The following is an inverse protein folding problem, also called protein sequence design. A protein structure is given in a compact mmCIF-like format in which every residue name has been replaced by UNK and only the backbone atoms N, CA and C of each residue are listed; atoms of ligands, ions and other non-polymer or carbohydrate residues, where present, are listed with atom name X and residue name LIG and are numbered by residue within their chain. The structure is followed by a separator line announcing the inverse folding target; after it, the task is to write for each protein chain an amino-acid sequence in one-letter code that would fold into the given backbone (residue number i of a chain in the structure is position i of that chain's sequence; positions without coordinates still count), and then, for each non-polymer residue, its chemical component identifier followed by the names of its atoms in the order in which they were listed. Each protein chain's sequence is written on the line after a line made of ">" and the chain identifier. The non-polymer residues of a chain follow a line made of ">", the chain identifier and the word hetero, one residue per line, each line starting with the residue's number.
data_IF_202069286900
#
_entry.id   IF_202069286900
#
_cell.length_a   1.000
_cell.length_b   1.000
_cell.length_c   1.000
_cell.angle_alpha   90.00
_cell.angle_beta   90.00
_cell.angle_gamma   90.00
#
_symmetry.space_group_name_H-M   'P 1'
#
loop_
_entity.id
_entity.type
_entity.pdbx_description
1 polymer ?
#
# COMPACT_ATOMS: atom_id res chain seq x y z
N UNK A 1 1.95 18.43 11.33
CA UNK A 1 1.99 17.06 11.88
C UNK A 1 2.65 16.41 12.46
N UNK A 2 3.09 15.70 13.45
CA UNK A 2 4.42 15.14 13.94
C UNK A 2 4.63 13.71 13.33
N UNK A 3 5.88 14.07 12.88
CA UNK A 3 6.42 12.08 12.01
C UNK A 3 5.59 10.83 12.60
N UNK A 4 5.64 10.77 13.65
CA UNK A 4 5.06 9.93 14.18
C UNK A 4 3.72 10.00 14.05
N UNK A 5 2.25 10.93 13.84
CA UNK A 5 1.45 11.01 13.23
C UNK A 5 1.39 10.49 11.22
N UNK A 6 2.19 10.86 10.76
CA UNK A 6 2.11 10.37 9.86
C UNK A 6 2.36 9.17 9.17
N UNK A 7 3.47 8.16 9.94
CA UNK A 7 3.55 6.74 10.54
C UNK A 7 2.06 6.25 10.28
N UNK A 8 2.06 6.50 11.89
CA UNK A 8 0.32 6.08 12.25
C UNK A 8 -0.82 6.15 10.91
N UNK A 9 -0.80 7.36 10.79
CA UNK A 9 -1.84 7.62 9.68
C UNK A 9 -1.51 6.78 8.49
N UNK A 10 -0.70 6.61 7.91
CA UNK A 10 -0.51 6.11 7.03
C UNK A 10 -0.57 4.52 7.25
N UNK A 11 -0.53 3.96 8.13
CA UNK A 11 -0.36 2.26 8.69
C UNK A 11 -1.58 2.25 8.82
N UNK A 12 -2.58 3.01 9.78
CA UNK A 12 -4.18 3.14 9.63
C UNK A 12 -4.44 3.18 8.22
N UNK A 13 -4.57 3.96 7.49
CA UNK A 13 -4.99 4.05 5.89
C UNK A 13 -5.18 2.68 4.73
N UNK A 14 -3.20 2.23 5.26
CA UNK A 14 -3.08 0.86 4.47
C UNK A 14 -3.73 -0.25 5.09
N UNK A 15 -3.62 -0.19 6.38
CA UNK A 15 -4.85 -1.39 7.15
C UNK A 15 -6.13 -1.25 6.86
N UNK A 16 -6.71 -0.02 6.63
CA UNK A 16 -8.21 0.39 6.26
C UNK A 16 -8.36 -0.07 4.79
N UNK A 17 -7.31 0.13 4.06
CA UNK A 17 -7.41 -0.32 2.09
C UNK A 17 -7.11 -1.92 2.14
N UNK A 18 -6.63 -2.36 2.97
CA UNK A 18 -6.07 -4.19 3.19
C UNK A 18 -7.29 -4.75 3.49
N UNK A 19 -7.75 -4.13 4.22
CA UNK A 19 -9.75 -4.61 4.97
C UNK A 19 -10.40 -3.93 4.00
N UNK A 20 -10.65 -3.53 3.61
CA UNK A 20 -11.64 -2.88 2.09
C UNK A 20 -11.48 -3.51 1.20
N UNK A 21 -9.96 -3.95 0.52
CA UNK A 21 -9.92 -5.01 -0.21
C UNK A 21 -10.08 -6.55 -0.11
N UNK A 22 -9.61 -6.91 1.47
CA UNK A 22 -10.15 -8.06 1.82
C UNK A 22 -11.76 -8.43 1.74
N UNK A 23 -12.21 -7.22 1.87
CA UNK A 23 -13.91 -7.33 2.40
C UNK A 23 -14.81 -7.51 0.43
N UNK A 24 -14.45 -6.89 0.05
CA UNK A 24 -14.35 -6.77 -1.37
C UNK A 24 -14.09 -8.16 -2.12
N UNK A 25 -13.22 -8.73 -1.51
CA UNK A 25 -12.90 -9.78 -2.16
C UNK A 25 -13.88 -11.04 -1.56
N UNK A 26 -14.21 -11.14 -0.68
CA UNK A 26 -15.36 -11.44 -0.04
C UNK A 26 -16.88 -12.16 -0.52
N UNK A 27 -17.13 -10.18 -0.63
CA UNK A 27 -18.40 -10.06 -1.49
C UNK A 27 -18.47 -10.82 -3.04
N UNK A 28 -17.34 -10.34 -3.50
CA UNK A 28 -17.30 -10.83 -4.67
C UNK A 28 -17.42 -12.20 -5.11
N UNK A 29 -16.76 -13.18 -4.04
CA UNK A 29 -16.97 -14.88 -4.40
C UNK A 29 -18.05 -15.24 -3.30
N UNK A 30 -18.83 -14.59 -2.67
CA UNK A 30 -20.09 -15.03 -1.92
C UNK A 30 -21.16 -14.93 -3.39
N UNK A 31 -20.66 -13.68 -4.36
CA UNK A 31 -21.27 -13.69 -5.72
C UNK A 31 -21.37 -14.76 -6.81
N UNK A 32 -20.56 -15.07 -6.44
CA UNK A 32 -19.56 -16.48 -7.53
C UNK A 32 -20.50 -17.71 -6.89
N UNK A 33 -20.56 -18.05 -5.50
CA UNK A 33 -20.90 -18.90 -4.58
C UNK A 33 -22.55 -18.43 -5.24
N UNK A 34 -23.13 -17.73 -4.88
CA UNK A 34 -24.86 -17.80 -5.28
C UNK A 34 -24.96 -17.77 -6.71
N UNK A 35 -24.12 -17.40 -7.35
CA UNK A 35 -23.96 -17.81 -8.82
C UNK A 35 -24.76 -19.25 -8.95
N UNK A 36 -23.21 -19.93 -8.85
CA UNK A 36 -22.88 -21.51 -8.94
C UNK A 36 -24.43 -22.36 -8.39
N UNK A 37 -24.86 -21.89 -7.14
CA UNK A 37 -26.07 -22.45 -6.59
C UNK A 37 -27.15 -22.82 -7.46
N UNK A 38 -27.23 -21.03 -8.35
CA UNK A 38 -27.98 -21.25 -9.42
C UNK A 38 -27.59 -22.04 -10.52
N UNK A 39 -27.06 -22.31 -10.89
CA UNK A 39 -26.63 -23.20 -12.06
C UNK A 39 -27.36 -24.47 -11.96
N UNK A 40 -26.21 -24.73 -10.56
CA UNK A 40 -27.01 -26.62 -10.45
C UNK A 40 -28.57 -26.30 -9.99
N UNK A 41 -29.44 -25.45 -9.42
CA UNK A 41 -30.60 -25.73 -9.77
C UNK A 41 -31.28 -25.86 -10.60
N UNK A 42 -30.72 -24.80 -11.50
CA UNK A 42 -31.48 -24.63 -13.27
C UNK A 42 -30.79 -26.09 -13.96
N UNK A 43 -29.64 -27.11 -13.39
CA UNK A 43 -29.31 -28.15 -14.11
C UNK A 43 -29.95 -29.60 -13.46
N UNK A 44 -30.22 -29.30 -12.23
CA UNK A 44 -31.25 -30.24 -11.49
C UNK A 44 -33.05 -30.54 -11.74
N UNK A 45 -33.18 -29.10 -12.70
CA UNK A 45 -34.60 -28.84 -13.07
C UNK A 45 -34.58 -29.44 -14.44
N UNK A 46 -33.77 -29.18 -15.43
CA UNK A 46 -33.56 -29.94 -17.10
C UNK A 46 -33.75 -31.11 -16.79
N UNK A 47 -33.00 -31.57 -15.65
CA UNK A 47 -32.46 -33.27 -15.35
C UNK A 47 -34.12 -33.71 -15.28
N UNK A 48 -35.56 -33.40 -14.58
CA UNK A 48 -36.30 -33.62 -14.23
C UNK A 48 -36.98 -33.47 -15.69
N UNK A 49 -37.02 -32.56 -16.04
CA UNK A 49 -37.66 -32.31 -17.44
C UNK A 49 -37.06 -33.17 -18.71
N UNK A 50 -35.83 -33.63 -18.80
CA UNK A 50 -35.31 -34.78 -19.94
C UNK A 50 -35.63 -36.01 -19.19
N UNK A 51 -35.88 -36.23 -18.13
CA UNK A 51 -36.83 -37.87 -17.50
C UNK A 51 -38.17 -38.10 -17.94
N UNK A 52 -38.80 -36.83 -17.61
CA UNK A 52 -40.14 -36.67 -18.28
C UNK A 52 -40.38 -37.00 -20.07
N UNK A 53 -39.73 -36.40 -20.62
CA UNK A 53 -39.71 -36.64 -21.89
C UNK A 53 -39.53 -37.92 -22.18
N UNK A 54 -38.30 -38.59 -21.44
CA UNK A 54 -37.67 -39.83 -21.69
C UNK A 54 -39.20 -40.82 -21.81
N UNK A 55 -39.75 -40.72 -20.73
CA UNK A 55 -41.23 -41.34 -19.85
C UNK A 55 -42.38 -41.37 -20.83
N UNK A 56 -42.29 -39.96 -21.37
CA UNK A 56 -43.19 -39.89 -22.17
C UNK A 56 -42.82 -40.62 -23.70
N UNK A 57 -41.95 -40.22 -23.87
CA UNK A 57 -41.60 -41.15 -25.23
C UNK A 57 -41.73 -42.44 -25.20
N UNK A 58 -41.39 -43.29 -23.78
CA UNK A 58 -41.39 -44.51 -23.84
C UNK A 58 -43.30 -44.92 -23.51
N UNK A 59 -43.87 -44.21 -23.03
CA UNK A 59 -45.27 -44.35 -22.61
C UNK A 59 -45.90 -44.23 -23.86
N UNK A 60 -45.29 -43.12 -24.62
CA UNK A 60 -45.94 -43.03 -26.12
C UNK A 60 -45.94 -44.52 -27.08
N UNK A 61 -44.31 -45.38 -26.68
CA UNK A 61 -44.07 -46.26 -27.41
C UNK A 61 -44.67 -47.76 -26.63
N UNK A 62 -45.00 -47.30 -25.95
CA UNK A 62 -45.77 -48.72 -24.99
C UNK A 62 -47.59 -48.76 -25.44
N UNK A 63 -47.84 -47.25 -25.44
CA UNK A 63 -49.32 -47.06 -26.16
C UNK A 63 -49.48 -47.99 -27.36
N UNK A 64 -48.77 -47.26 -28.33
CA UNK A 64 -48.63 -47.66 -29.38
C UNK A 64 -48.22 -49.98 -29.74
N UNK A 65 -47.68 -50.29 -28.72
CA UNK A 65 -46.95 -51.38 -28.62
C UNK A 65 -48.47 -52.43 -28.41
N UNK A 66 -49.05 -51.85 -26.95
CA UNK A 66 -50.24 -52.41 -26.22
C UNK A 66 -51.56 -52.20 -27.11
N UNK A 67 -51.61 -51.25 -27.95
CA UNK A 67 -52.59 -51.53 -28.61
C UNK A 67 -52.42 -52.17 -30.40
N UNK A 68 -51.49 -52.84 -30.41
CA UNK A 68 -51.10 -53.53 -31.50
C UNK A 68 -51.16 -55.25 -31.02
N UNK A 69 -51.11 -55.17 -29.73
CA UNK A 69 -50.62 -56.78 -29.40
C UNK A 69 -50.79 -56.85 -28.03
N UNK A 70 -51.88 -56.71 -27.07
CA UNK A 70 -52.04 -56.22 -25.21
C UNK A 70 -51.28 -57.32 -24.91
N UNK A 71 -50.57 -57.29 -24.12
CA UNK A 71 -49.89 -58.40 -22.84
C UNK A 71 -50.33 -57.67 -21.59
N UNK A 72 -50.41 -58.79 -20.65
CA UNK A 72 -50.61 -58.49 -19.24
C UNK A 72 -49.50 -57.40 -18.76
N UNK A 73 -48.12 -58.29 -19.44
CA UNK A 73 -46.70 -57.79 -19.44
C UNK A 73 -46.88 -55.95 -19.55
N UNK A 74 -47.00 -56.06 -21.27
CA UNK A 74 -46.95 -54.41 -21.74
C UNK A 74 -47.84 -53.76 -21.11
N UNK A 75 -49.18 -54.12 -21.08
CA UNK A 75 -50.43 -53.20 -20.25
C UNK A 75 -49.74 -53.19 -18.49
N UNK A 76 -49.25 -53.55 -17.52
CA UNK A 76 -48.52 -53.38 -16.77
C UNK A 76 -47.76 -52.19 -16.74
N UNK A 77 -46.76 -52.37 -17.87
CA UNK A 77 -45.47 -51.32 -18.02
C UNK A 77 -45.77 -50.10 -18.12
N UNK A 78 -46.69 -50.37 -19.05
CA UNK A 78 -47.64 -49.21 -19.59
C UNK A 78 -48.29 -48.24 -18.16
N UNK A 79 -48.82 -48.69 -17.32
CA UNK A 79 -49.45 -47.80 -16.65
C UNK A 79 -48.62 -48.03 -15.89
N UNK A 80 -47.77 -48.35 -15.63
CA UNK A 80 -46.54 -47.92 -14.26
C UNK A 80 -45.96 -46.51 -15.46
N UNK A 81 -45.46 -46.64 -16.53
CA UNK A 81 -44.75 -45.73 -17.26
C UNK A 81 -45.99 -44.43 -17.32
N UNK A 82 -47.20 -44.63 -17.55
CA UNK A 82 -47.89 -43.18 -17.27
C UNK A 82 -48.44 -42.81 -16.08
N UNK A 83 -48.28 -43.38 -15.14
CA UNK A 83 -48.02 -42.87 -13.92
C UNK A 83 -46.89 -42.32 -13.33
N UNK A 84 -45.36 -42.84 -13.80
CA UNK A 84 -44.43 -41.82 -14.04
C UNK A 84 -44.37 -40.49 -14.57
N UNK A 85 -45.21 -40.88 -16.15
CA UNK A 85 -45.41 -39.42 -16.56
C UNK A 85 -46.36 -38.59 -15.42
N UNK A 86 -47.35 -39.01 -15.01
CA UNK A 86 -47.96 -38.18 -14.33
C UNK A 86 -47.50 -37.70 -13.15
N UNK A 87 -46.72 -38.04 -12.53
CA UNK A 87 -45.71 -37.90 -11.32
C UNK A 87 -44.92 -36.81 -11.21
N UNK A 88 -44.15 -37.28 -12.57
CA UNK A 88 -43.28 -36.09 -13.47
C UNK A 88 -43.73 -34.62 -13.86
N UNK A 89 -44.87 -34.63 -13.99
CA UNK A 89 -45.43 -33.23 -14.23
C UNK A 89 -46.02 -32.70 -12.65
N UNK A 90 -46.67 -33.43 -12.26
CA UNK A 90 -46.84 -33.06 -10.53
C UNK A 90 -45.49 -32.66 -10.22
N UNK A 91 -44.77 -33.60 -10.06
CA UNK A 91 -43.43 -32.88 -9.34
C UNK A 91 -42.67 -31.48 -9.88
N UNK A 92 -42.15 -31.48 -11.19
CA UNK A 92 -42.17 -30.20 -11.66
C UNK A 92 -43.29 -29.15 -11.58
N UNK A 93 -44.29 -29.41 -11.65
CA UNK A 93 -45.38 -28.38 -10.98
C UNK A 93 -45.29 -27.82 -9.79
N UNK A 94 -44.94 -28.54 -9.08
CA UNK A 94 -44.79 -28.25 -7.23
C UNK A 94 -43.55 -27.43 -7.05
N UNK A 95 -42.46 -28.02 -7.72
CA UNK A 95 -41.30 -27.10 -8.12
C UNK A 95 -41.71 -25.82 -8.55
N UNK A 96 -42.45 -25.51 -9.62
CA UNK A 96 -43.12 -24.26 -10.12
C UNK A 96 -43.83 -23.36 -9.35
N UNK A 97 -44.68 -23.80 -8.71
CA UNK A 97 -45.58 -23.69 -7.64
C UNK A 97 -45.11 -22.64 -6.04
N UNK A 98 -43.53 -23.97 -6.57
CA UNK A 98 -42.66 -22.62 -4.87
C UNK A 98 -42.35 -21.97 -5.74
N UNK A 99 -41.22 -21.74 -6.59
CA UNK A 99 -40.49 -20.78 -7.41
C UNK A 99 -41.59 -19.16 -7.77
N UNK A 100 -42.48 -19.48 -8.16
CA UNK A 100 -43.73 -18.35 -7.75
C UNK A 100 -44.46 -17.88 -6.52
N UNK A 101 -44.11 -19.14 -5.61
CA UNK A 101 -44.56 -18.24 -4.15
C UNK A 101 -42.90 -17.37 -3.64
N UNK A 102 -41.65 -17.87 -4.23
CA UNK A 102 -40.61 -16.90 -3.93
C UNK A 102 -40.81 -15.97 -4.73
N UNK A 103 -41.68 -15.21 -5.78
CA UNK A 103 -41.46 -14.07 -6.52
C UNK A 103 -40.61 -14.56 -7.92
N UNK A 104 -40.73 -15.92 -8.40
CA UNK A 104 -39.99 -16.06 -9.52
C UNK A 104 -41.11 -15.72 -10.79
N UNK A 105 -40.66 -14.92 -11.78
CA UNK A 105 -41.32 -14.22 -12.85
C UNK A 105 -41.81 -15.20 -14.09
N UNK A 106 -41.47 -16.84 -14.32
CA UNK A 106 -41.81 -17.32 -15.17
C UNK A 106 -43.07 -18.20 -14.95
N UNK A 107 -42.86 -18.87 -14.08
CA UNK A 107 -43.17 -19.90 -12.79
C UNK A 107 -44.59 -19.91 -13.39
N UNK A 108 -45.55 -19.10 -13.42
CA UNK A 108 -46.83 -19.42 -13.75
C UNK A 108 -47.12 -19.41 -15.01
N UNK A 109 -46.83 -18.90 -16.39
CA UNK A 109 -46.49 -19.12 -17.42
C UNK A 109 -46.02 -21.09 -17.97
N UNK A 110 -45.24 -21.50 -16.95
CA UNK A 110 -44.92 -22.77 -17.00
C UNK A 110 -45.75 -23.88 -16.09
N UNK A 111 -46.32 -23.92 -15.35
CA UNK A 111 -47.82 -24.20 -14.60
C UNK A 111 -48.57 -24.05 -15.79
N UNK A 112 -49.61 -23.33 -16.26
CA UNK A 112 -50.12 -23.19 -17.19
C UNK A 112 -49.88 -24.38 -18.71
N UNK A 113 -48.37 -24.46 -18.84
CA UNK A 113 -48.31 -25.27 -19.89
C UNK A 113 -47.78 -26.83 -19.20
N UNK A 114 -47.61 -26.82 -17.92
CA UNK A 114 -47.87 -28.32 -17.18
C UNK A 114 -49.41 -29.09 -17.49
N UNK A 115 -50.20 -27.96 -17.22
CA UNK A 115 -51.63 -27.88 -17.28
C UNK A 115 -52.29 -28.28 -18.71
N UNK A 116 -51.32 -27.95 -20.12
CA UNK A 116 -52.04 -28.12 -20.65
C UNK A 116 -51.24 -29.64 -21.38
N UNK A 117 -50.19 -29.63 -20.50
CA UNK A 117 -49.44 -31.28 -21.26
C UNK A 117 -50.44 -32.36 -20.85
N UNK A 118 -50.94 -32.26 -18.97
CA UNK A 118 -51.77 -32.65 -18.64
C UNK A 118 -52.92 -33.13 -19.37
N UNK A 119 -53.55 -32.45 -20.07
CA UNK A 119 -54.71 -32.18 -20.71
C UNK A 119 -54.65 -32.97 -22.13
N UNK A 120 -53.48 -32.58 -22.78
CA UNK A 120 -53.07 -33.57 -23.94
C UNK A 120 -52.96 -34.86 -23.26
N UNK A 121 -52.34 -35.73 -22.23
CA UNK A 121 -52.11 -36.48 -22.04
C UNK A 121 -53.73 -37.35 -21.61
N UNK A 122 -54.39 -36.67 -21.55
CA UNK A 122 -55.95 -37.32 -21.09
C UNK A 122 -56.78 -37.64 -22.53
N UNK A 123 -55.97 -35.99 -23.18
CA UNK A 123 -57.01 -36.76 -24.82
C UNK A 123 -56.01 -38.17 -25.12
N UNK A 124 -55.09 -38.24 -25.10
CA UNK A 124 -54.09 -38.95 -26.31
C UNK A 124 -54.61 -40.76 -25.05
N UNK A 125 -54.82 -40.49 -23.37
CA UNK A 125 -55.13 -41.61 -22.92
C UNK A 125 -56.49 -42.29 -24.06
N UNK A 126 -57.83 -41.82 -23.93
CA UNK A 126 -58.96 -41.86 -24.48
C UNK A 126 -58.78 -42.16 -26.18
N UNK A 127 -57.62 -41.50 -26.76
CA UNK A 127 -57.66 -41.66 -28.09
C UNK A 127 -56.67 -43.18 -28.24
N UNK A 128 -56.04 -43.68 -27.57
CA UNK A 128 -55.44 -45.10 -27.41
C UNK A 128 -56.94 -45.66 -26.72
N UNK A 129 -57.40 -45.41 -25.90
CA UNK A 129 -58.30 -46.40 -25.70
C UNK A 129 -59.61 -47.02 -26.87
N UNK A 130 -59.80 -46.03 -27.66
CA UNK A 130 -60.53 -45.91 -28.68
C UNK A 130 -59.76 -46.89 -30.17
N UNK A 131 -58.21 -47.16 -29.94
CA UNK A 131 -57.90 -47.56 -30.98
C UNK A 131 -58.34 -49.21 -30.09
N UNK A 132 -57.91 -49.58 -28.84
CA UNK A 132 -57.68 -50.75 -28.19
C UNK A 132 -59.45 -51.22 -28.47
N UNK A 133 -60.21 -50.60 -28.17
CA UNK A 133 -61.57 -50.67 -28.36
C UNK A 133 -62.11 -51.50 -29.96
N UNK A 134 -61.52 -50.53 -30.89
CA UNK A 134 -61.29 -50.64 -32.52
C UNK A 134 -60.76 -51.91 -32.80
N UNK A 135 -59.38 -52.75 -32.30
CA UNK A 135 -58.60 -53.74 -32.31
C UNK A 135 -58.99 -54.93 -31.67
N UNK A 136 -60.01 -54.99 -30.73
CA UNK A 136 -60.83 -55.74 -30.39
C UNK A 136 -62.63 -55.96 -31.40
N UNK A 137 -62.72 -55.51 -31.62
CA UNK A 137 -64.11 -55.84 -32.67
C UNK A 137 -63.94 -56.51 -33.85
N UNK A 138 -64.96 -57.14 -34.57
CA UNK A 138 -64.78 -57.77 -35.79
C UNK A 138 -64.81 -56.48 -37.25
N UNK A 139 -63.76 -56.19 -37.20
CA UNK A 139 -62.97 -55.01 -38.12
C UNK A 139 -61.96 -54.90 -39.26
N UNK A 140 -61.89 -54.28 -39.92
CA UNK A 140 -61.14 -53.82 -41.15
C UNK A 140 -60.21 -53.17 -40.83
N UNK A 141 -58.71 -53.29 -41.36
CA UNK A 141 -57.58 -52.45 -41.02
C UNK A 141 -57.97 -51.14 -41.08
N UNK A 142 -59.12 -50.48 -41.89
CA UNK A 142 -59.65 -49.15 -42.25
C UNK A 142 -60.26 -48.67 -40.53
N UNK A 143 -60.71 -49.85 -40.00
CA UNK A 143 -61.78 -49.01 -39.04
C UNK A 143 -60.68 -49.45 -37.37
N UNK A 144 -59.31 -49.23 -37.64
CA UNK A 144 -58.43 -48.87 -36.77
C UNK A 144 -57.49 -47.78 -37.20
N UNK A 145 -57.52 -47.59 -38.65
CA UNK A 145 -56.64 -46.11 -39.40
C UNK A 145 -56.87 -45.07 -38.83
N UNK A 146 -58.37 -44.88 -38.56
CA UNK A 146 -58.86 -43.48 -37.80
C UNK A 146 -58.63 -43.03 -36.54
N UNK A 147 -58.74 -43.79 -35.93
CA UNK A 147 -58.09 -44.07 -33.98
C UNK A 147 -56.84 -43.46 -34.21
N UNK A 148 -56.35 -44.30 -34.88
CA UNK A 148 -54.38 -44.39 -34.42
C UNK A 148 -54.40 -43.44 -35.29
N UNK A 149 -54.75 -42.70 -36.18
CA UNK A 149 -54.15 -41.83 -37.16
C UNK A 149 -54.60 -40.20 -35.82
N UNK A 150 -55.42 -40.31 -35.42
CA UNK A 150 -55.97 -39.30 -34.58
C UNK A 150 -55.09 -39.11 -33.43
N UNK A 151 -54.90 -40.36 -32.53
CA UNK A 151 -54.09 -40.51 -31.67
C UNK A 151 -52.80 -40.00 -32.25
N UNK A 152 -52.14 -40.27 -33.12
CA UNK A 152 -50.87 -39.67 -33.68
C UNK A 152 -50.88 -37.90 -34.34
N UNK A 153 -51.72 -38.00 -34.67
CA UNK A 153 -51.47 -36.32 -34.68
C UNK A 153 -52.06 -35.60 -33.56
N UNK A 154 -52.55 -35.91 -32.37
CA UNK A 154 -52.38 -35.87 -30.33
C UNK A 154 -50.87 -35.36 -30.18
N UNK A 155 -49.86 -36.27 -30.25
CA UNK A 155 -48.74 -36.64 -30.41
C UNK A 155 -48.36 -35.91 -30.98
N UNK A 156 -48.20 -35.60 -32.38
CA UNK A 156 -47.39 -34.97 -33.16
C UNK A 156 -47.68 -33.21 -32.67
N UNK A 157 -48.89 -32.96 -33.13
CA UNK A 157 -49.29 -31.48 -33.18
C UNK A 157 -49.83 -30.89 -31.87
N UNK A 158 -49.67 -32.11 -30.67
CA UNK A 158 -50.27 -31.34 -29.28
C UNK A 158 -49.05 -31.44 -28.69
N UNK A 159 -48.74 -33.24 -28.14
CA UNK A 159 -47.60 -33.11 -26.95
C UNK A 159 -46.36 -32.97 -27.23
N UNK A 160 -46.05 -33.16 -28.41
CA UNK A 160 -44.15 -33.02 -28.78
C UNK A 160 -43.81 -31.92 -29.26
N UNK A 161 -45.09 -30.52 -29.51
CA UNK A 161 -44.63 -29.41 -29.51
C UNK A 161 -44.79 -28.49 -27.75
N UNK A 162 -45.69 -29.31 -27.09
CA UNK A 162 -45.19 -28.65 -25.65
C UNK A 162 -44.22 -28.90 -24.77
N UNK A 163 -43.82 -30.63 -24.81
CA UNK A 163 -42.51 -31.02 -24.26
C UNK A 163 -41.30 -30.34 -24.88
N UNK A 164 -40.95 -30.42 -26.03
CA UNK A 164 -39.96 -29.58 -26.71
C UNK A 164 -39.97 -28.19 -26.36
N UNK A 165 -40.72 -27.19 -26.14
CA UNK A 165 -40.76 -26.11 -25.37
C UNK A 165 -40.43 -26.12 -24.26
N UNK A 166 -40.87 -27.12 -23.32
CA UNK A 166 -40.57 -27.20 -21.85
C UNK A 166 -39.09 -27.29 -21.97
N UNK A 167 -38.54 -28.50 -22.28
CA UNK A 167 -37.29 -28.62 -22.46
C UNK A 167 -36.25 -27.61 -22.77
N UNK A 168 -36.56 -27.28 -24.53
CA UNK A 168 -35.71 -26.04 -24.71
C UNK A 168 -35.52 -24.58 -23.85
N UNK A 169 -36.91 -24.31 -23.14
CA UNK A 169 -37.09 -23.20 -22.26
C UNK A 169 -35.77 -23.72 -21.21
N UNK A 170 -35.80 -24.82 -20.43
CA UNK A 170 -35.16 -24.82 -19.46
C UNK A 170 -33.46 -24.90 -19.67
N UNK A 171 -33.33 -25.85 -20.92
CA UNK A 171 -31.88 -25.66 -21.66
C UNK A 171 -31.29 -24.35 -21.99
N UNK A 172 -32.11 -23.41 -22.55
CA UNK A 172 -31.80 -22.19 -22.33
C UNK A 172 -31.91 -21.06 -21.23
N UNK A 173 -32.76 -21.51 -20.41
CA UNK A 173 -32.36 -21.26 -19.05
C UNK A 173 -30.83 -21.85 -17.86
N UNK A 174 -30.56 -23.12 -18.38
CA UNK A 174 -29.07 -23.20 -17.83
C UNK A 174 -27.86 -22.74 -18.62
N UNK A 175 -28.21 -22.26 -19.62
CA UNK A 175 -27.71 -21.47 -20.64
C UNK A 175 -27.03 -20.18 -20.17
N UNK A 176 -28.24 -19.22 -20.08
CA UNK A 176 -28.31 -18.32 -19.77
C UNK A 176 -27.34 -18.26 -17.73
N UNK A 177 -28.09 -18.78 -16.72
CA UNK A 177 -27.52 -18.86 -15.70
C UNK A 177 -25.93 -19.38 -16.17
N UNK A 178 -25.16 -20.23 -16.47
CA UNK A 178 -24.26 -20.13 -16.95
C UNK A 178 -23.11 -19.17 -17.55
N UNK A 179 -24.20 -18.31 -18.78
CA UNK A 179 -23.26 -17.24 -18.75
C UNK A 179 -22.91 -15.99 -17.82
N UNK A 180 -24.32 -15.84 -17.05
CA UNK A 180 -24.41 -14.54 -16.04
C UNK A 180 -22.49 -15.53 -15.20
N UNK A 181 -23.11 -16.72 -14.66
CA UNK A 181 -21.67 -16.56 -13.80
C UNK A 181 -20.60 -16.17 -14.24
N UNK A 182 -20.48 -17.17 -16.03
CA UNK A 182 -19.21 -16.38 -17.11
C UNK A 182 -19.09 -14.80 -16.72
N UNK A 183 -19.82 -14.20 -16.66
CA UNK A 183 -19.83 -12.63 -16.69
C UNK A 183 -19.32 -11.82 -15.46
N UNK A 184 -19.92 -12.27 -14.29
CA UNK A 184 -19.34 -11.97 -12.89
C UNK A 184 -18.52 -12.59 -12.33
N UNK A 185 -17.86 -13.52 -13.25
CA UNK A 185 -16.31 -14.12 -12.84
C UNK A 185 -15.60 -13.39 -13.55
N UNK A 186 -15.83 -12.68 -14.92
CA UNK A 186 -14.69 -11.78 -15.39
C UNK A 186 -15.01 -10.50 -14.72
N UNK A 187 -16.31 -10.04 -14.18
CA UNK A 187 -16.38 -8.88 -13.94
C UNK A 187 -15.60 -8.79 -12.41
N UNK A 188 -15.62 -9.64 -11.83
CA UNK A 188 -15.45 -9.81 -10.37
C UNK A 188 -13.94 -9.48 -10.18
N UNK A 189 -12.95 -10.72 -11.16
CA UNK A 189 -11.83 -10.73 -11.55
C UNK A 189 -10.91 -9.46 -11.85
N UNK A 190 -11.92 -8.30 -12.65
CA UNK A 190 -11.26 -7.36 -12.59
C UNK A 190 -11.56 -6.41 -11.96
N UNK A 191 -12.37 -6.35 -11.22
CA UNK A 191 -12.39 -5.38 -10.17
C UNK A 191 -11.58 -6.05 -9.10
N UNK A 192 -11.82 -7.25 -8.67
CA UNK A 192 -10.13 -7.75 -7.86
C UNK A 192 -8.75 -6.96 -7.71
N UNK A 193 -8.14 -7.29 -8.94
CA UNK A 193 -7.30 -7.20 -9.82
C UNK A 193 -7.05 -5.79 -9.61
N UNK A 194 -7.80 -4.33 -10.00
CA UNK A 194 -7.94 -3.46 -10.22
C UNK A 194 -7.85 -2.95 -8.63
N UNK A 195 -8.32 -3.72 -7.62
CA UNK A 195 -8.65 -3.43 -6.13
C UNK A 195 -6.92 -3.59 -5.30
N UNK A 196 -6.36 -5.15 -5.50
CA UNK A 196 -5.52 -5.39 -5.43
C UNK A 196 -4.21 -4.52 -5.80
N UNK A 197 -4.12 -3.92 -7.28
CA UNK A 197 -2.97 -2.88 -7.57
C UNK A 197 -3.27 -1.67 -6.85
N UNK A 198 -4.23 -1.24 -6.84
CA UNK A 198 -4.36 0.49 -6.82
C UNK A 198 -3.89 0.08 -5.24
N UNK A 199 -4.43 -0.97 -3.98
CA UNK A 199 -3.70 -0.86 -2.92
C UNK A 199 -2.12 -1.42 -2.50
N UNK A 200 -1.44 -2.03 -3.74
CA UNK A 200 -0.18 -2.44 -3.52
C UNK A 200 -0.07 -0.68 -3.70
N UNK A 201 0.11 0.16 -5.13
CA UNK A 201 0.65 1.65 -5.87
C UNK A 201 0.04 2.09 -4.50
N UNK A 202 -1.07 2.27 -3.59
CA UNK A 202 -0.76 3.50 -2.75
C UNK A 202 -0.16 2.57 -0.88
N UNK A 203 0.13 1.37 -1.07
CA UNK A 203 1.07 1.11 -0.07
C UNK A 203 2.64 1.34 -0.11
N UNK A 204 2.79 1.42 -2.17
CA UNK A 204 4.87 1.60 -2.55
C UNK A 204 4.37 3.24 -2.61
N UNK A 205 3.50 4.33 -2.64
CA UNK A 205 3.75 5.23 -2.92
C UNK A 205 3.59 6.50 -1.23
N UNK A 206 3.27 5.49 -0.65
CA UNK A 206 3.17 5.96 0.94
C UNK A 206 4.31 5.15 1.59
N UNK A 207 5.19 4.25 0.99
CA UNK A 207 5.81 4.13 1.86
C UNK A 207 7.65 4.77 1.25
N UNK A 208 7.23 5.12 -0.72
CA UNK A 208 8.39 6.18 -0.77
C UNK A 208 7.91 7.55 -0.30
N UNK A 209 7.02 7.88 0.28
CA UNK A 209 6.96 9.07 0.72
C UNK A 209 7.03 9.42 2.18
N UNK A 210 7.47 8.60 2.75
CA UNK A 210 7.82 8.53 4.36
C UNK A 210 9.14 8.30 4.07
N UNK A 211 9.79 7.50 3.24
CA UNK A 211 11.27 7.28 3.31
C UNK A 211 11.86 8.88 2.94
N UNK A 212 11.27 9.42 2.01
CA UNK A 212 12.00 10.72 1.57
C UNK A 212 11.75 11.72 2.46
N UNK A 213 10.67 11.58 3.26
CA UNK A 213 10.40 12.21 4.04
C UNK A 213 11.16 12.42 5.43
N UNK A 214 11.78 11.16 5.48
CA UNK A 214 12.77 10.83 6.03
C UNK A 214 14.66 11.10 6.20
N UNK A 215 14.50 10.17 4.83
CA UNK A 215 16.09 10.63 4.53
C UNK A 215 16.95 11.63 4.30
N UNK A 216 15.76 12.71 3.77
CA UNK A 216 16.64 14.27 3.31
C UNK A 216 16.88 15.02 4.37
N UNK A 217 15.90 15.21 5.75
CA UNK A 217 16.47 15.82 6.57
C UNK A 217 17.36 15.28 7.63
N UNK A 218 17.64 14.15 7.03
CA UNK A 218 18.50 12.88 8.41
C UNK A 218 20.11 13.05 7.27
N UNK A 219 20.22 13.02 5.97
CA UNK A 219 21.40 13.06 5.77
C UNK A 219 21.84 14.73 5.77
N UNK A 220 20.62 15.91 5.72
CA UNK A 220 21.04 17.04 5.95
C UNK A 220 21.94 17.36 7.11
N UNK A 221 21.03 16.75 8.35
CA UNK A 221 21.98 16.72 9.75
C UNK A 221 23.49 16.23 9.74
N UNK A 222 23.33 15.19 9.04
CA UNK A 222 24.63 14.19 8.88
C UNK A 222 25.93 14.97 8.24
N UNK A 223 25.28 15.71 7.04
CA UNK A 223 26.35 16.67 6.43
C UNK A 223 26.76 18.00 7.39
N UNK A 224 25.67 18.57 8.04
CA UNK A 224 25.61 20.12 8.83
C UNK A 224 26.68 19.52 9.83
N UNK A 225 26.74 18.55 10.54
CA UNK A 225 27.05 17.99 11.97
C UNK A 225 28.42 17.60 11.27
N UNK A 226 29.12 17.11 9.93
CA UNK A 226 30.44 16.88 9.59
C UNK A 226 30.95 18.01 9.08
N UNK A 227 30.18 19.25 8.45
CA UNK A 227 31.28 20.61 8.40
C UNK A 227 31.16 20.96 9.39
N UNK A 228 30.02 20.85 10.46
CA UNK A 228 30.29 21.78 11.49
C UNK A 228 31.82 21.58 12.03
N UNK A 229 32.06 20.10 11.79
CA UNK A 229 33.48 19.17 13.05
C UNK A 229 34.45 19.76 12.13
N UNK A 230 34.18 19.90 10.89
CA UNK A 230 35.85 20.44 9.53
C UNK A 230 36.19 22.07 10.42
N UNK A 231 35.03 22.95 10.72
CA UNK A 231 35.14 24.59 10.91
C UNK A 231 34.32 25.24 9.82
N UNK A 232 33.62 24.34 9.02
CA UNK A 232 32.58 25.49 8.45
C UNK A 232 31.48 26.04 9.57
N UNK A 233 31.86 26.88 10.06
CA UNK A 233 30.43 27.27 11.30
C UNK A 233 29.34 28.21 10.65
N UNK A 234 30.16 28.67 9.41
CA UNK A 234 29.16 29.29 8.34
C UNK A 234 27.46 27.90 7.72
N UNK A 235 27.84 27.14 7.57
CA UNK A 235 26.83 26.33 7.19
C UNK A 235 25.50 25.93 8.02
N UNK A 236 24.30 26.40 7.46
CA UNK A 236 22.83 25.64 8.17
C UNK A 236 22.32 25.05 7.16
N UNK A 237 21.13 24.37 7.88
CA UNK A 237 20.83 23.09 7.73
C UNK A 237 19.23 23.79 7.19
N UNK A 238 18.83 23.43 5.99
CA UNK A 238 17.39 23.49 5.75
C UNK A 238 16.63 23.36 6.76
N UNK A 239 15.25 24.99 7.53
CA UNK A 239 14.69 24.35 8.24
C UNK A 239 13.15 24.19 7.67
N UNK A 240 13.61 22.80 7.36
CA UNK A 240 11.83 22.01 6.28
C UNK A 240 11.41 21.72 7.52
N UNK A 241 9.66 22.07 7.47
CA UNK A 241 9.23 21.08 8.21
C UNK A 241 8.36 21.59 9.55
N UNK A 242 6.81 21.60 10.22
CA UNK A 242 6.93 21.41 11.36
C UNK A 242 6.80 20.73 12.19
N UNK A 243 7.93 19.41 12.37
CA UNK A 243 7.63 18.25 12.90
C UNK A 243 9.16 18.39 13.46
N UNK A 244 9.17 17.13 14.09
CA UNK A 244 10.36 16.99 15.16
C UNK A 244 12.08 17.06 14.37
N UNK A 245 11.13 16.62 13.49
CA UNK A 245 13.08 17.06 12.23
C UNK A 245 13.38 18.63 11.81
N UNK A 246 11.70 19.02 11.63
CA UNK A 246 11.96 20.55 11.23
C UNK A 246 12.85 21.43 12.87
N UNK A 247 12.28 20.81 14.03
CA UNK A 247 12.42 21.14 15.06
C UNK A 247 14.26 21.14 15.20
N UNK A 248 14.34 19.75 15.11
CA UNK A 248 16.12 19.32 15.33
C UNK A 248 17.45 19.76 14.48
N UNK A 249 16.32 20.48 12.79
CA UNK A 249 17.61 21.29 12.34
C UNK A 249 17.31 22.72 13.10
N UNK A 250 16.49 23.38 13.55
CA UNK A 250 16.42 24.75 13.88
C UNK A 250 17.14 24.69 15.71
N UNK A 251 17.20 23.25 16.10
CA UNK A 251 18.23 23.58 17.14
C UNK A 251 19.33 23.81 16.91
N UNK A 252 19.87 22.79 15.56
CA UNK A 252 21.38 22.88 15.38
C UNK A 252 21.54 24.32 15.16
N UNK A 253 21.08 24.88 13.88
CA UNK A 253 21.49 25.80 13.50
C UNK A 253 21.53 27.03 14.83
N UNK A 254 20.61 27.06 15.45
CA UNK A 254 20.89 27.58 17.15
C UNK A 254 22.74 27.31 17.89
N UNK A 255 22.59 25.94 17.62
CA UNK A 255 23.86 25.65 18.07
C UNK A 255 25.01 25.85 17.36
N UNK A 256 24.94 25.94 15.67
CA UNK A 256 26.23 26.83 14.90
C UNK A 256 26.07 27.45 15.41
N UNK A 257 25.33 28.69 15.18
CA UNK A 257 25.58 30.24 15.44
C UNK A 257 26.07 30.80 16.87
N UNK A 258 25.56 29.83 17.86
CA UNK A 258 26.56 30.05 19.13
C UNK A 258 27.97 29.82 18.93
N UNK A 259 28.34 28.71 18.29
CA UNK A 259 29.70 28.14 18.02
C UNK A 259 30.42 29.42 16.98
N UNK A 260 29.68 30.05 16.09
CA UNK A 260 29.73 31.00 14.68
C UNK A 260 30.58 32.03 15.68
N UNK A 261 29.53 32.36 16.76
CA UNK A 261 30.02 33.89 17.59
C UNK A 261 30.91 33.40 18.85
N UNK A 262 30.84 32.48 19.55
CA UNK A 262 31.78 32.22 19.84
C UNK A 262 33.45 32.12 19.40
N UNK A 263 33.67 31.67 18.90
CA UNK A 263 35.26 31.73 17.57
C UNK A 263 35.21 32.78 16.69
N UNK A 264 34.48 34.05 16.95
CA UNK A 264 34.64 35.73 15.99
C UNK A 264 35.09 36.15 17.61
N UNK A 265 34.30 35.76 18.65
CA UNK A 265 34.62 36.70 20.09
C UNK A 265 36.04 35.73 20.42
N UNK A 266 36.41 34.81 20.19
CA UNK A 266 37.97 34.38 20.35
C UNK A 266 39.20 35.21 19.87
N UNK A 267 38.92 34.91 18.43
CA UNK A 267 39.65 35.34 17.50
C UNK A 267 40.01 37.09 17.63
N UNK A 268 38.76 37.67 17.63
CA UNK A 268 38.78 38.95 17.91
C UNK A 268 39.87 39.55 19.71
N UNK A 269 39.44 39.03 19.87
CA UNK A 269 40.42 38.55 21.16
C UNK A 269 41.79 38.48 21.58
N UNK A 270 41.92 37.52 20.55
CA UNK A 270 43.42 36.86 19.98
C UNK A 270 44.17 38.29 19.62
N UNK A 271 43.72 38.43 18.46
CA UNK A 271 44.12 40.05 17.89
C UNK A 271 44.38 41.08 18.70
N UNK A 272 43.45 41.23 19.43
CA UNK A 272 43.56 42.49 20.72
C UNK A 272 44.72 42.07 21.71
N UNK A 273 45.14 41.27 21.84
CA UNK A 273 45.96 40.48 22.79
C UNK A 273 46.99 40.47 22.44
N UNK A 274 47.07 40.26 20.95
CA UNK A 274 48.53 40.48 19.88
C UNK A 274 48.95 41.96 19.80
N UNK A 275 47.90 42.49 19.66
CA UNK A 275 47.90 44.11 19.54
C UNK A 275 48.79 44.73 21.23
N UNK A 276 48.45 44.37 21.74
CA UNK A 276 48.57 44.62 23.37
C UNK A 276 50.23 44.02 23.69
N UNK A 277 49.99 42.98 23.21
CA UNK A 277 51.40 42.28 23.51
C UNK A 277 52.72 43.85 22.50
N UNK A 278 52.21 43.61 21.17
CA UNK A 278 53.12 44.56 20.65
C UNK A 278 53.38 45.94 21.35
N UNK A 279 52.30 45.99 21.43
CA UNK A 279 52.45 47.97 21.95
C UNK A 279 53.55 48.05 23.18
N UNK A 280 52.96 46.73 24.42
CA UNK A 280 54.14 46.76 25.89
C UNK A 280 55.07 46.34 25.15
N UNK A 281 55.91 45.66 24.50
CA UNK A 281 56.88 45.28 23.56
C UNK A 281 57.79 46.81 23.28
N UNK A 282 56.79 47.29 22.51
CA UNK A 282 57.64 48.40 21.99
C UNK A 282 58.07 49.61 23.10
N UNK A 283 56.97 49.69 24.17
CA UNK A 283 57.13 50.67 25.44
C UNK A 283 58.52 50.09 26.04
N UNK A 284 58.70 48.98 26.63
CA UNK A 284 59.45 48.22 27.14
C UNK A 284 61.22 48.46 26.41
N UNK A 285 60.85 48.59 25.27
CA UNK A 285 62.40 48.56 24.18
C UNK A 285 62.63 49.68 24.30
N UNK A 286 61.85 50.94 24.30
CA UNK A 286 61.48 52.31 24.07
C UNK A 286 62.25 52.64 25.57
N UNK A 287 61.83 51.80 26.69
CA UNK A 287 62.40 52.04 28.09
C UNK A 287 63.69 51.71 28.41
N UNK A 288 63.66 50.66 27.71
CA UNK A 288 65.21 50.03 27.62
C UNK A 288 66.69 50.68 26.83
N UNK A 289 65.89 51.42 26.05
CA UNK A 289 66.51 52.21 25.43
C UNK A 289 67.13 53.31 25.52
N UNK A 290 66.38 53.94 26.55
CA UNK A 290 66.64 55.22 27.86
C UNK A 290 67.00 54.99 28.56
N UNK A 291 67.26 53.82 29.16
CA UNK A 291 67.79 53.58 30.91
C UNK A 291 69.17 52.84 29.42
N UNK A 292 69.71 52.50 28.73
CA UNK A 292 70.76 52.09 28.19
C UNK A 292 71.44 53.63 27.85
N UNK A 293 70.61 54.87 27.15
CA UNK A 293 71.22 55.71 27.16
C UNK A 293 71.63 56.78 28.05
N UNK A 294 70.80 56.65 29.45
CA UNK A 294 70.99 56.99 30.57
C UNK A 294 72.55 56.49 31.47
N UNK A 295 72.63 55.43 31.22
CA UNK A 295 73.78 54.78 32.24
C UNK A 295 75.00 55.18 31.37
N UNK A 296 74.64 55.00 29.69
CA UNK A 296 76.02 55.65 28.74
C UNK A 296 76.46 57.23 29.26
N UNK A 297 75.30 57.79 29.51
CA UNK A 297 75.60 59.40 30.09
C UNK A 297 76.21 59.34 30.79
N UNK A 298 76.00 58.90 32.43
CA UNK A 298 76.35 59.06 33.61
C UNK A 298 77.90 58.18 33.65
N UNK A 299 78.22 56.93 32.72
CA UNK A 299 79.31 56.52 32.84
C UNK A 299 80.22 57.99 32.31
N UNK A 300 79.91 58.14 30.86
CA UNK A 300 80.92 59.51 30.21
C UNK A 300 80.98 60.85 31.03
N UNK A 301 80.11 60.91 32.25
CA UNK A 301 80.08 62.28 32.94
C UNK A 301 81.21 61.97 34.08
N UNK A 302 81.14 60.24 34.75
CA UNK A 302 82.11 60.10 35.77
C UNK A 302 83.86 59.99 35.20
N UNK A 303 83.45 59.38 33.83
CA UNK A 303 85.01 59.28 33.23
C UNK A 303 85.41 61.30 33.31
N UNK A 304 84.29 61.81 32.52
CA UNK A 304 84.87 63.80 32.31
C UNK A 304 84.91 64.01 33.79
N UNK A 305 84.75 64.36 35.02
CA UNK A 305 84.36 64.53 36.14
C UNK A 305 86.23 63.66 37.13
N UNK A 306 86.47 62.73 36.84
CA UNK A 306 87.46 61.79 37.37
C UNK A 306 88.47 62.27 36.66
N UNK A 307 88.51 62.75 35.34
CA UNK A 307 89.68 63.58 34.20
C UNK A 307 90.10 65.05 35.27
N UNK A 308 89.07 65.56 35.31
CA UNK A 308 88.65 66.61 35.98
C UNK A 308 89.46 67.20 36.85
N UNK A 309 89.25 66.43 37.59
CA UNK A 309 89.75 65.58 39.37
C UNK A 309 91.25 65.62 39.57
N UNK A 310 91.80 64.36 38.92
CA UNK A 310 92.76 64.09 38.92
C UNK A 310 93.83 65.37 38.40
N UNK A 311 93.72 66.04 37.28
CA UNK A 311 94.57 67.65 37.43
C UNK A 311 94.67 68.19 38.82
N UNK A 312 93.87 69.08 39.14
CA UNK A 312 93.66 69.57 40.09
C UNK A 312 94.85 68.92 41.40
N UNK A 313 94.27 67.47 42.04
CA UNK A 313 94.63 66.32 42.46
C UNK A 313 96.48 66.08 42.25
N UNK A 314 97.09 66.12 41.10
CA UNK A 314 97.95 65.95 40.38
C UNK A 314 99.25 67.39 40.85
N UNK A 315 98.28 68.08 40.98
CA UNK A 315 98.65 69.74 41.35
C UNK A 315 99.09 70.09 42.90
N UNK A 316 98.04 69.52 43.01
CA UNK A 316 97.86 69.75 44.85
C UNK A 316 99.12 69.08 45.37
N UNK A 317 99.29 67.68 45.23
CA UNK A 317 100.09 66.52 45.46
C UNK A 317 101.77 67.18 44.58
N UNK A 318 101.70 67.94 43.94
CA UNK A 318 102.88 68.44 43.12
C UNK A 318 103.35 69.40 44.45
N UNK A 319 102.74 70.26 44.45
CA UNK A 319 102.86 71.23 45.23
C UNK A 319 103.02 70.74 46.91
N UNK A 320 102.35 69.73 47.06
CA UNK A 320 102.77 69.26 48.35
C UNK A 320 104.07 68.66 48.49
N UNK A 321 104.31 67.85 47.77
CA UNK A 321 105.77 67.40 47.38
C UNK A 321 107.15 68.36 47.54
N UNK A 322 106.84 69.30 46.90
CA UNK A 322 107.50 70.65 46.64
C UNK A 322 108.16 71.26 48.03
N UNK A 323 106.82 71.58 48.74
CA UNK A 323 106.43 72.26 49.99
C UNK A 323 107.04 70.84 50.95
N UNK A 324 107.03 69.85 51.06
CA UNK A 324 108.25 68.47 51.93
C UNK A 324 109.44 68.84 51.51
N UNK A 325 109.75 68.85 49.95
CA UNK A 325 111.13 68.68 49.60
C UNK A 325 111.85 70.11 50.55
N UNK A 326 111.29 71.37 49.95
CA UNK A 326 111.55 72.38 50.94
C UNK A 326 112.03 72.25 52.61
N UNK A 327 111.18 71.61 52.91
CA UNK A 327 111.18 71.38 54.63
C UNK A 327 112.18 70.02 55.14
N UNK A 328 112.75 69.73 53.88
CA UNK A 328 113.76 68.87 53.99
C UNK A 328 115.36 69.33 53.88
N UNK A 329 115.24 70.40 53.02
CA UNK A 329 115.96 71.58 52.58
C UNK A 329 116.64 72.03 53.58
N UNK A 330 115.73 72.53 55.19
CA UNK A 330 115.81 73.45 55.61
C UNK A 330 116.58 73.21 56.99
N UNK A 331 116.09 71.66 56.85
CA UNK A 331 116.98 70.95 58.06
C UNK A 331 118.43 70.07 58.08
N UNK A 332 118.71 70.29 56.60
CA UNK A 332 120.42 69.97 56.93
C UNK A 332 121.79 70.67 56.68
N UNK A 333 121.44 71.96 57.01
CA UNK A 333 122.44 72.65 57.14
C UNK A 333 122.78 73.71 58.89
N UNK A 334 123.37 72.88 59.61
CA UNK A 334 123.22 73.01 61.02
C UNK A 334 123.98 72.53 61.96
N UNK A 335 125.23 71.58 61.35
CA UNK A 335 126.01 71.04 62.52
C UNK A 335 127.49 70.16 61.88
N UNK A 336 128.38 70.54 60.92
CA UNK A 336 129.73 69.95 62.09
C UNK A 336 130.93 70.91 61.24
N UNK A 337 131.06 71.82 61.95
CA UNK A 337 132.89 71.71 62.34
C UNK A 337 132.93 71.00 63.21
#
# INVERSE_FOLDING_TARGET
>A
MQFRTRILAFAVLLAFGAALCATLTILLARGIERGLASVALAEDQLALYLVMETNVSDMLRLQITAAAAPTAETLAHLAETKQAVRQDVETIRAIKREEVARGGGDGAAEIARLDRIDAVLDDIDLAFERVAQAASGPGSMEALARPLMNAVTLLDERLAPLVDLAVAREVARVVAARNRIAELSLRSARIGSAAGVLTLFAALFGALAILSSFMRPFRALTEGASRLAQGDLSFRIPEGGRDEMGRLSRDFNLMAAQIERSDRALRAEEEELQRRVAARTAELEAANAQLAAQDETRRRFLADVSHELRTPLTVMRGEAEVALRDRTAVLGEGARE
#
